data_IF_170250519387
#
_entry.id   IF_170250519387
#
_cell.length_a   1.000
_cell.length_b   1.000
_cell.length_c   1.000
_cell.angle_alpha   90.00
_cell.angle_beta   90.00
_cell.angle_gamma   90.00
#
_symmetry.space_group_name_H-M   'P 1'
#
loop_
_entity.id
_entity.type
_entity.pdbx_description
1 polymer ?
#
# COMPACT_ATOMS: atom_id res chain seq x y z
N UNK A 1 -8.37 -22.17 8.37
CA UNK A 1 -8.84 -21.32 9.51
C UNK A 1 -9.53 -20.17 8.60
N UNK A 2 -9.75 -19.64 7.21
CA UNK A 2 -10.26 -18.73 6.62
C UNK A 2 -11.49 -19.28 5.94
N UNK A 3 -11.45 -20.27 6.07
CA UNK A 3 -12.53 -21.38 5.28
C UNK A 3 -13.78 -21.43 6.02
N UNK A 4 -13.37 -21.26 7.81
CA UNK A 4 -14.03 -21.54 8.87
C UNK A 4 -14.89 -20.02 9.44
N UNK A 5 -13.72 -18.90 8.86
CA UNK A 5 -14.66 -17.90 9.03
C UNK A 5 -15.26 -17.43 7.98
N UNK A 6 -15.72 -17.85 7.02
CA UNK A 6 -16.42 -17.49 5.52
C UNK A 6 -17.32 -18.34 5.86
N UNK A 7 -17.24 -19.73 6.44
CA UNK A 7 -18.65 -20.50 6.50
C UNK A 7 -19.33 -19.67 7.61
N UNK A 8 -19.17 -19.43 8.62
CA UNK A 8 -19.42 -18.90 9.53
C UNK A 8 -20.17 -17.71 9.38
N UNK A 9 -19.68 -16.69 8.44
CA UNK A 9 -20.49 -16.00 7.72
C UNK A 9 -21.57 -15.93 7.09
N UNK A 10 -21.11 -16.76 6.45
CA UNK A 10 -22.57 -17.54 5.49
C UNK A 10 -23.53 -18.07 6.20
N UNK A 11 -23.26 -19.12 7.24
CA UNK A 11 -24.21 -19.62 7.59
C UNK A 11 -24.83 -18.69 8.50
N UNK A 12 -24.72 -17.62 9.08
CA UNK A 12 -25.49 -16.66 10.21
C UNK A 12 -25.90 -15.51 9.32
N UNK A 13 -26.20 -16.17 7.68
CA UNK A 13 -26.79 -14.88 6.94
C UNK A 13 -25.95 -13.40 7.00
N UNK A 14 -24.99 -13.21 7.27
CA UNK A 14 -24.22 -11.97 7.17
C UNK A 14 -23.06 -11.67 6.61
N UNK A 15 -23.33 -11.18 5.32
CA UNK A 15 -22.63 -11.10 4.24
C UNK A 15 -21.34 -9.83 3.86
N UNK A 16 -22.63 -8.88 4.59
CA UNK A 16 -22.35 -7.70 4.66
C UNK A 16 -21.13 -7.16 5.46
N UNK A 17 -20.86 -5.80 5.71
CA UNK A 17 -20.31 -5.44 6.84
C UNK A 17 -20.85 -5.21 7.84
N UNK A 18 -20.32 -6.30 9.05
CA UNK A 18 -20.85 -6.66 10.01
C UNK A 18 -20.05 -6.92 11.59
N UNK A 19 -19.85 -7.92 12.28
CA UNK A 19 -19.57 -8.47 13.26
C UNK A 19 -18.21 -8.62 12.94
N UNK A 20 -17.89 -9.46 11.60
CA UNK A 20 -16.23 -9.40 11.62
C UNK A 20 -15.46 -8.28 10.78
N UNK A 21 -15.88 -7.71 10.04
CA UNK A 21 -15.32 -6.56 10.06
C UNK A 21 -14.81 -5.82 11.43
N UNK A 22 -15.75 -5.32 12.35
CA UNK A 22 -15.38 -4.89 13.63
C UNK A 22 -14.47 -5.60 14.47
N UNK A 23 -13.84 -7.14 14.21
CA UNK A 23 -13.27 -7.83 14.87
C UNK A 23 -11.87 -7.63 14.09
N UNK A 24 -12.13 -7.90 12.50
CA UNK A 24 -11.10 -7.39 11.52
C UNK A 24 -10.34 -6.26 12.22
N UNK A 25 -10.94 -4.82 12.32
CA UNK A 25 -10.76 -3.68 12.51
C UNK A 25 -10.33 -3.51 13.93
N UNK A 26 -10.07 -4.03 15.16
CA UNK A 26 -9.72 -4.35 16.28
C UNK A 26 -8.67 -4.76 16.50
N UNK A 27 -8.77 -6.10 15.95
CA UNK A 27 -7.50 -6.95 15.73
C UNK A 27 -6.11 -5.89 15.19
N UNK A 28 -6.51 -5.52 13.83
CA UNK A 28 -5.51 -4.75 13.24
C UNK A 28 -5.58 -3.55 14.00
N UNK A 29 -6.28 -3.25 14.80
CA UNK A 29 -5.30 -1.75 15.53
C UNK A 29 -4.66 -2.40 16.60
N UNK A 30 -4.96 -3.51 17.15
CA UNK A 30 -4.21 -4.12 18.11
C UNK A 30 -2.91 -3.91 17.94
N UNK A 31 -2.50 -4.69 16.64
CA UNK A 31 -1.32 -5.04 15.96
C UNK A 31 -0.57 -4.06 15.56
N UNK A 32 -0.97 -2.79 15.12
CA UNK A 32 -0.29 -1.59 14.63
C UNK A 32 -0.49 -0.38 16.06
N UNK A 33 -0.77 -0.96 17.08
CA UNK A 33 -0.55 -0.12 18.86
C UNK A 33 -1.76 1.00 17.98
N UNK A 34 -2.83 1.06 17.54
CA UNK A 34 -3.42 2.53 17.00
C UNK A 34 -4.52 2.23 17.63
N UNK A 35 -4.93 3.49 17.65
CA UNK A 35 -6.86 3.83 18.56
C UNK A 35 -7.64 2.90 17.52
N UNK A 36 -7.86 3.50 16.16
CA UNK A 36 -8.81 3.63 15.30
C UNK A 36 -7.96 2.89 13.93
N UNK A 37 -8.74 1.82 13.11
CA UNK A 37 -8.56 1.32 12.41
C UNK A 37 -9.69 0.77 11.26
N UNK A 38 -9.90 1.42 10.45
CA UNK A 38 -11.39 1.00 9.47
C UNK A 38 -10.96 0.24 7.85
N UNK A 39 -11.19 -0.87 7.80
CA UNK A 39 -11.68 -1.31 7.17
C UNK A 39 -12.39 -0.90 5.75
N UNK A 40 -12.15 -1.08 4.54
CA UNK A 40 -12.43 -0.18 2.85
C UNK A 40 -12.65 -1.38 2.65
N UNK A 41 -12.78 -1.64 1.20
CA UNK A 41 -13.61 -2.36 0.16
C UNK A 41 -12.38 -2.00 -1.02
N UNK A 42 -11.43 -1.12 -0.85
CA UNK A 42 -9.87 -1.36 -1.14
C UNK A 42 -9.01 -0.28 -1.16
N UNK A 43 -7.99 -0.43 -1.21
CA UNK A 43 -6.55 0.20 -1.11
C UNK A 43 -6.99 1.43 -1.59
N UNK A 44 -7.06 1.00 -3.19
CA UNK A 44 -7.45 2.30 -4.29
C UNK A 44 -8.79 3.42 -3.69
N UNK A 45 -9.78 2.88 -2.91
CA UNK A 45 -10.71 3.67 -2.25
C UNK A 45 -10.22 4.13 -1.12
N UNK A 46 -9.63 3.95 -0.59
CA UNK A 46 -8.85 4.01 0.95
C UNK A 46 -7.94 5.64 0.50
N UNK A 47 -7.04 5.11 -0.67
CA UNK A 47 -6.57 6.43 -1.25
C UNK A 47 -7.42 7.66 -1.22
N UNK A 48 -8.48 7.21 -2.17
CA UNK A 48 -9.03 8.63 -2.52
C UNK A 48 -10.12 9.22 -1.49
N UNK A 49 -10.58 8.12 -0.36
CA UNK A 49 -10.80 9.08 0.90
C UNK A 49 -9.80 9.78 1.73
N UNK A 50 -8.88 9.10 1.71
CA UNK A 50 -7.53 9.65 2.58
C UNK A 50 -7.37 11.45 1.67
N UNK A 51 -7.24 11.93 0.81
CA UNK A 51 -7.45 12.75 0.08
C UNK A 51 -8.44 13.67 0.07
N UNK A 52 -9.87 13.02 0.36
CA UNK A 52 -11.13 13.47 0.80
C UNK A 52 -11.05 14.53 1.83
N UNK A 53 -10.43 13.40 3.02
CA UNK A 53 -10.04 13.88 4.48
C UNK A 53 -9.44 15.05 4.42
N UNK A 54 -8.26 15.59 3.88
CA UNK A 54 -7.45 16.71 3.90
C UNK A 54 -8.47 17.99 3.58
N UNK A 55 -9.59 17.73 2.47
CA UNK A 55 -10.44 18.95 2.51
C UNK A 55 -10.03 20.12 1.43
N UNK A 56 -8.85 19.45 0.64
CA UNK A 56 -8.14 19.94 0.00
C UNK A 56 -9.10 20.88 -1.31
N UNK A 57 -8.83 22.32 -1.49
CA UNK A 57 -9.11 23.04 -2.57
C UNK A 57 -9.18 22.33 -3.94
N UNK A 58 -10.07 22.57 -4.75
CA UNK A 58 -10.25 21.75 -6.02
C UNK A 58 -9.42 22.27 -6.94
N UNK A 59 -8.31 21.63 -7.55
CA UNK A 59 -7.13 21.92 -8.26
C UNK A 59 -5.67 22.27 -7.39
N UNK A 60 -5.41 22.15 -6.20
CA UNK A 60 -4.51 22.00 -5.27
C UNK A 60 -4.08 20.70 -5.87
N UNK A 61 -2.23 20.68 -5.97
CA UNK A 61 -0.98 20.05 -6.67
C UNK A 61 -1.17 19.02 -5.30
N UNK A 62 -1.09 17.79 -5.49
CA UNK A 62 -0.45 16.45 -4.57
C UNK A 62 1.17 16.12 -5.08
N UNK A 63 1.77 16.18 -4.56
CA UNK A 63 3.39 15.64 -4.81
C UNK A 63 3.24 14.21 -4.17
N UNK A 64 3.79 13.02 -5.37
CA UNK A 64 4.00 11.83 -5.27
C UNK A 64 5.11 11.67 -6.31
N UNK A 65 5.18 10.10 -5.33
CA UNK A 65 6.44 9.50 -6.75
C UNK A 65 5.93 9.17 -8.11
N UNK A 66 6.97 9.01 -9.13
CA UNK A 66 5.72 8.68 -10.11
C UNK A 66 6.32 6.89 -10.02
N UNK A 67 7.25 6.33 -9.51
CA UNK A 67 7.60 5.21 -9.23
C UNK A 67 6.57 4.50 -8.74
N UNK A 68 4.96 3.79 -8.88
CA UNK A 68 4.54 3.40 -8.18
C UNK A 68 2.97 3.15 -8.55
N UNK A 69 2.21 2.39 -7.84
CA UNK A 69 0.44 2.09 -8.43
C UNK A 69 -0.26 2.90 -9.23
N UNK A 70 -1.11 2.88 -9.55
CA UNK A 70 -1.74 4.01 -11.05
C UNK A 70 -2.98 4.24 -9.93
N UNK A 71 -2.99 3.73 -9.07
CA UNK A 71 -4.29 4.54 -7.67
C UNK A 71 -3.57 5.22 -7.43
N UNK A 72 -2.79 5.57 -6.83
CA UNK A 72 -2.34 6.91 -5.78
C UNK A 72 -2.53 8.06 -7.21
N UNK A 73 -2.00 8.33 -8.53
CA UNK A 73 -2.48 9.42 -9.07
C UNK A 73 -3.98 9.47 -9.79
N UNK A 74 -4.49 8.19 -9.47
CA UNK A 74 -5.81 7.84 -10.26
C UNK A 74 -6.88 8.47 -9.06
N UNK A 75 -6.44 8.37 -7.45
CA UNK A 75 -6.92 8.76 -6.62
C UNK A 75 -6.76 10.86 -6.12
N UNK A 76 -5.98 11.10 -6.74
CA UNK A 76 -5.80 12.75 -6.55
C UNK A 76 -6.39 13.47 -7.75
N UNK A 77 -6.90 12.79 -9.38
CA UNK A 77 -7.43 13.10 -10.04
C UNK A 77 -8.73 12.92 -9.37
N UNK A 78 -9.73 12.03 -9.08
CA UNK A 78 -10.72 11.67 -8.89
C UNK A 78 -11.31 12.68 -7.68
N UNK A 79 -10.41 12.91 -6.81
CA UNK A 79 -10.69 13.99 -5.48
C UNK A 79 -10.68 15.67 -5.94
N UNK A 80 -10.35 15.53 -7.61
CA UNK A 80 -10.31 17.42 -8.11
C UNK A 80 -8.98 17.68 -7.92
N UNK A 81 -8.51 17.34 -7.58
CA UNK A 81 -6.92 17.23 -7.20
C UNK A 81 -5.56 17.00 -8.55
N UNK A 82 -4.71 17.51 -8.85
CA UNK A 82 -3.57 17.32 -9.73
C UNK A 82 -2.20 16.95 -9.13
N UNK A 83 -2.12 15.93 -9.77
CA UNK A 83 -0.89 15.01 -9.55
C UNK A 83 0.71 15.35 -9.97
N UNK A 84 1.19 15.93 -8.87
CA UNK A 84 2.72 17.02 -9.82
C UNK A 84 3.83 15.20 -9.37
N UNK A 85 4.36 14.54 -10.25
CA UNK A 85 5.28 13.82 -10.23
C UNK A 85 6.88 14.30 -9.84
N UNK A 86 7.30 13.53 -8.59
CA UNK A 86 8.40 13.61 -8.03
C UNK A 86 9.37 12.27 -8.57
N UNK A 87 10.75 12.28 -8.98
CA UNK A 87 11.93 11.52 -8.74
C UNK A 87 11.61 10.28 -7.36
N UNK A 88 12.41 9.41 -7.76
CA UNK A 88 12.48 8.44 -6.47
C UNK A 88 14.51 8.45 -6.33
N UNK A 89 14.50 8.30 -5.37
CA UNK A 89 15.79 7.72 -4.77
C UNK A 89 16.15 6.43 -5.48
N UNK A 90 17.30 6.48 -6.49
CA UNK A 90 17.41 5.45 -7.26
C UNK A 90 17.89 3.60 -6.31
N UNK A 91 18.20 3.89 -5.32
CA UNK A 91 18.46 3.05 -4.47
C UNK A 91 17.66 2.02 -3.30
N UNK A 92 16.34 3.10 -2.68
CA UNK A 92 15.33 3.14 -2.17
C UNK A 92 14.29 2.88 -2.75
N UNK A 93 14.33 3.35 -3.93
CA UNK A 93 13.28 3.66 -5.00
C UNK A 93 12.00 4.18 -4.41
N UNK A 94 12.36 5.18 -3.13
CA UNK A 94 11.70 6.52 -2.39
C UNK A 94 11.77 7.50 -2.78
N UNK A 95 10.51 8.29 -2.79
CA UNK A 95 10.13 9.18 -2.70
C UNK A 95 11.24 10.06 -1.46
N UNK A 96 11.86 11.45 -1.66
CA UNK A 96 12.52 12.40 -0.21
C UNK A 96 12.33 13.39 -0.18
N UNK A 97 12.69 13.96 0.78
CA UNK A 97 12.44 15.61 0.53
C UNK A 97 13.40 16.04 0.30
N UNK A 98 14.86 16.21 -1.00
CA UNK A 98 14.75 16.36 -1.89
C UNK A 98 14.23 16.87 -3.20
N UNK A 99 13.74 15.30 -3.89
CA UNK A 99 12.88 15.31 -4.92
C UNK A 99 11.35 16.05 -4.58
N UNK A 100 10.92 16.43 -3.57
CA UNK A 100 10.09 16.99 -3.37
C UNK A 100 9.72 18.12 -3.57
N UNK A 101 10.89 19.10 -2.60
CA UNK A 101 11.42 20.36 -3.09
C UNK A 101 11.39 21.16 -4.01
N UNK A 102 11.73 20.12 -5.01
CA UNK A 102 12.15 20.65 -6.45
C UNK A 102 10.70 20.94 -6.97
N UNK A 103 9.53 19.84 -6.76
CA UNK A 103 7.96 20.17 -6.79
C UNK A 103 7.54 21.14 -6.60
N UNK A 104 7.36 21.40 -5.70
CA UNK A 104 6.73 22.40 -4.57
C UNK A 104 6.33 23.52 -5.00
N UNK A 105 5.28 24.14 -5.55
CA UNK A 105 4.57 25.25 -5.52
C UNK A 105 3.73 25.87 -4.95
N UNK A 106 3.13 26.85 -5.53
CA UNK A 106 2.40 27.85 -4.62
C UNK A 106 0.64 27.09 -4.34
N UNK A 107 0.91 25.73 -5.09
CA UNK A 107 -0.64 25.50 -5.24
C UNK A 107 -0.61 24.06 -4.47
N UNK A 108 0.54 23.74 -4.02
CA UNK A 108 1.21 22.07 -3.11
C UNK A 108 0.09 22.28 -1.98
N UNK A 109 -0.75 21.23 -2.29
CA UNK A 109 -1.72 21.23 -0.63
C UNK A 109 -1.38 19.86 -0.08
N UNK A 110 -0.81 19.09 -0.46
CA UNK A 110 -0.36 17.69 -0.13
C UNK A 110 1.06 17.08 -0.62
N UNK A 111 1.61 15.89 0.51
CA UNK A 111 2.53 15.12 -0.25
C UNK A 111 2.02 13.84 0.17
N UNK A 112 2.02 13.04 -0.86
CA UNK A 112 1.67 11.52 -0.94
C UNK A 112 2.69 10.63 -1.37
N UNK A 113 2.83 9.63 0.34
CA UNK A 113 4.45 9.45 -0.28
C UNK A 113 4.00 7.90 -0.38
N UNK A 114 5.36 6.61 -0.97
CA UNK A 114 4.64 5.33 -0.79
C UNK A 114 6.10 4.63 -0.22
N UNK A 115 5.81 3.52 0.99
CA UNK A 115 6.42 3.13 1.21
C UNK A 115 6.77 1.81 0.70
N UNK A 116 7.53 2.13 -0.74
CA UNK A 116 7.69 1.27 -1.79
C UNK A 116 8.02 -0.35 -1.26
N UNK A 117 7.80 -0.91 -1.93
CA UNK A 117 8.67 -2.93 -1.61
C UNK A 117 8.01 -2.94 0.19
N UNK A 118 7.72 -2.10 1.16
CA UNK A 118 7.50 -1.78 2.00
C UNK A 118 8.74 -1.77 3.31
N UNK A 119 9.67 -0.87 2.48
CA UNK A 119 10.92 -0.25 2.87
C UNK A 119 10.42 0.98 3.05
N UNK A 120 10.56 1.47 4.60
CA UNK A 120 10.12 2.24 5.16
C UNK A 120 10.87 4.15 4.49
N UNK A 121 9.64 5.26 4.03
CA UNK A 121 10.25 6.28 3.74
C UNK A 121 10.93 7.18 4.76
N UNK A 122 12.24 7.53 4.76
CA UNK A 122 12.72 8.41 5.85
C UNK A 122 11.55 9.95 5.69
N UNK A 123 10.45 10.19 6.81
CA UNK A 123 9.81 10.49 7.00
C UNK A 123 9.93 12.14 7.82
N UNK A 124 10.91 11.79 8.53
CA UNK A 124 11.16 13.14 9.20
C UNK A 124 11.84 14.47 8.73
N UNK A 125 12.69 14.19 7.47
CA UNK A 125 12.86 15.31 5.69
C UNK A 125 11.45 16.00 5.80
N UNK A 126 10.34 14.74 5.38
CA UNK A 126 9.31 15.75 4.47
C UNK A 126 8.32 15.98 5.06
N UNK A 127 7.96 15.71 6.66
CA UNK A 127 6.88 16.05 7.30
C UNK A 127 7.88 17.03 8.05
N UNK A 128 8.95 18.24 8.11
CA UNK A 128 9.63 19.25 7.98
C UNK A 128 9.36 20.25 6.85
N UNK A 129 8.81 19.47 5.94
CA UNK A 129 8.33 21.03 4.79
C UNK A 129 7.10 21.59 5.29
N UNK A 130 6.43 20.89 6.20
CA UNK A 130 4.99 21.49 6.43
C UNK A 130 3.88 21.31 6.21
N UNK A 131 3.77 20.55 4.85
CA UNK A 131 2.66 20.29 4.23
C UNK A 131 1.88 18.52 4.99
N UNK A 132 0.71 18.63 4.63
CA UNK A 132 -0.37 17.78 5.09
C UNK A 132 0.32 16.29 4.23
N UNK A 133 0.90 15.15 4.54
CA UNK A 133 1.62 13.48 4.66
C UNK A 133 0.14 12.65 4.51
N UNK A 134 0.29 12.08 3.01
CA UNK A 134 -0.54 10.69 2.58
C UNK A 134 0.71 9.85 3.25
N UNK A 135 0.19 8.49 3.54
CA UNK A 135 1.24 7.50 3.51
C UNK A 135 0.44 6.29 2.72
N UNK A 136 0.87 5.78 1.28
CA UNK A 136 0.26 4.92 1.33
C UNK A 136 1.19 3.82 1.35
N UNK A 137 0.97 3.54 2.44
CA UNK A 137 1.54 2.31 3.31
C UNK A 137 0.74 0.33 2.62
N UNK A 138 0.32 0.21 1.17
CA UNK A 138 -0.23 -0.44 0.74
C UNK A 138 0.60 -1.65 0.47
N UNK A 139 1.76 -1.50 0.62
CA UNK A 139 3.13 -2.72 0.81
C UNK A 139 3.55 -2.70 2.08
N UNK A 140 3.33 -2.16 3.26
CA UNK A 140 3.83 -2.19 4.32
C UNK A 140 3.31 -2.31 5.26
N UNK A 141 2.92 -3.38 5.21
CA UNK A 141 2.01 -3.76 6.85
C UNK A 141 3.43 -4.44 7.81
N UNK A 142 3.01 -4.04 8.88
CA UNK A 142 4.01 -4.57 9.75
C UNK A 142 5.24 -3.46 9.60
N UNK A 143 5.53 -3.07 8.37
CA UNK A 143 7.00 -1.95 8.54
C UNK A 143 6.96 -0.70 9.43
N UNK A 144 8.03 -0.68 10.15
CA UNK A 144 8.08 0.52 11.01
C UNK A 144 9.10 1.49 10.50
N UNK A 145 8.64 3.15 11.02
CA UNK A 145 9.39 3.91 10.63
C UNK A 145 10.46 4.18 11.98
N UNK A 146 11.52 4.44 12.89
CA UNK A 146 11.78 4.55 14.18
C UNK A 146 11.05 3.63 15.00
N UNK A 147 10.56 2.73 14.80
CA UNK A 147 9.56 1.99 15.61
C UNK A 147 8.16 2.19 15.55
N UNK A 148 7.53 3.62 14.97
CA UNK A 148 6.21 3.90 14.23
C UNK A 148 6.02 3.04 13.29
N UNK A 149 4.34 2.48 13.70
CA UNK A 149 4.20 1.76 12.06
C UNK A 149 3.64 2.93 10.80
N UNK A 150 4.21 2.40 9.69
CA UNK A 150 4.13 2.90 8.27
C UNK A 150 2.49 3.44 8.44
N UNK A 151 2.16 4.24 8.01
CA UNK A 151 0.91 4.77 7.64
C UNK A 151 0.44 5.64 9.31
N UNK A 152 1.33 5.82 9.78
CA UNK A 152 0.89 6.26 11.41
C UNK A 152 1.38 7.65 11.44
N UNK A 153 2.62 7.89 10.45
CA UNK A 153 4.13 8.92 10.96
C UNK A 153 3.48 10.12 9.83
N UNK A 154 2.60 9.95 9.13
CA UNK A 154 2.10 11.13 8.41
C UNK A 154 0.43 12.19 9.04
N UNK A 155 -0.22 11.93 8.64
CA UNK A 155 -1.56 12.79 8.64
C UNK A 155 -2.72 11.52 8.17
N UNK A 156 -2.36 11.02 7.15
CA UNK A 156 -3.64 9.72 7.06
C UNK A 156 -2.85 8.56 6.11
N UNK A 157 -2.74 7.69 6.75
CA UNK A 157 -2.23 6.46 6.12
C UNK A 157 -3.49 5.60 5.36
N UNK A 158 -2.81 4.51 4.29
CA UNK A 158 -3.46 3.30 3.62
C UNK A 158 -2.99 2.91 3.94
N UNK A 159 -3.58 1.37 3.69
CA UNK A 159 -3.05 -0.43 3.84
C UNK A 159 -3.62 -0.79 2.45
N UNK A 160 -3.32 -2.01 1.66
CA UNK A 160 -4.27 -2.66 1.23
C UNK A 160 -4.64 -4.06 1.48
N UNK A 161 -5.16 -4.83 1.49
CA UNK A 161 -5.57 -6.33 1.09
C UNK A 161 -5.71 -7.38 0.13
N UNK A 162 -5.17 -6.36 -1.30
CA UNK A 162 -5.70 -7.20 -2.06
C UNK A 162 -5.08 -8.26 -2.42
N UNK A 163 -4.96 -9.54 -3.09
CA UNK A 163 -4.58 -11.01 -3.23
C UNK A 163 -3.32 -11.04 -3.52
N UNK A 164 -2.43 -10.06 -3.98
CA UNK A 164 -1.35 -9.83 -4.01
C UNK A 164 -0.62 -9.27 -2.31
N UNK A 165 -1.42 -8.79 -1.31
CA UNK A 165 -0.96 -8.74 -0.73
C UNK A 165 -0.11 -9.02 0.78
N UNK A 166 0.94 -9.12 1.27
CA UNK A 166 1.68 -9.62 2.82
C UNK A 166 0.39 -10.08 3.48
N UNK A 167 -0.73 -9.55 3.59
CA UNK A 167 -2.35 -9.50 4.34
C UNK A 167 -2.97 -9.76 3.19
N UNK A 168 -3.80 -10.89 2.72
CA UNK A 168 -4.74 -10.75 1.63
C UNK A 168 -6.09 -10.87 1.83
N UNK A 169 -6.92 -10.43 1.53
CA UNK A 169 -8.35 -10.64 1.72
C UNK A 169 -9.15 -10.86 0.50
N UNK A 170 -8.40 -10.55 -0.25
CA UNK A 170 -9.05 -10.71 -1.97
C UNK A 170 -9.31 -9.52 -2.68
N UNK A 171 -9.83 -8.57 -1.96
CA UNK A 171 -9.82 -7.10 -2.39
C UNK A 171 -10.51 -6.57 -0.71
N UNK A 172 -9.67 -5.45 -0.30
CA UNK A 172 -9.82 -4.71 0.71
C UNK A 172 -9.02 -3.41 0.61
N UNK A 173 -8.92 -2.53 1.47
CA UNK A 173 -7.95 -1.74 2.43
C UNK A 173 -8.24 -1.29 3.54
N UNK A 174 -7.40 -0.49 4.26
CA UNK A 174 -7.52 0.24 5.56
C UNK A 174 -7.10 1.70 5.46
N UNK A 175 -8.06 2.27 6.76
CA UNK A 175 -7.80 3.99 6.29
C UNK A 175 -7.26 4.04 7.89
N UNK A 176 -6.40 4.98 8.14
CA UNK A 176 -5.83 4.79 9.54
C UNK A 176 -5.52 6.67 9.38
N UNK A 177 -5.30 6.93 10.98
CA UNK A 177 -5.02 8.48 11.55
C UNK A 177 -4.94 8.79 12.70
N UNK A 178 -3.78 9.59 12.97
CA UNK A 178 -3.73 10.05 14.73
C UNK A 178 -4.74 10.93 15.03
N UNK A 179 -5.71 11.82 13.96
CA UNK A 179 -6.84 12.53 14.02
C UNK A 179 -7.92 12.27 14.04
N UNK A 180 -8.53 11.69 15.31
CA UNK A 180 -9.51 11.18 15.87
C UNK A 180 -11.07 12.28 14.62
N UNK A 181 -11.13 13.18 14.14
CA UNK A 181 -11.90 14.01 13.27
C UNK A 181 -11.48 12.85 12.29
N UNK A 182 -10.55 12.69 11.76
CA UNK A 182 -10.41 12.11 10.33
C UNK A 182 -10.96 10.76 10.73
N UNK A 183 -10.88 10.18 11.30
CA UNK A 183 -11.34 8.66 11.59
C UNK A 183 -13.03 9.15 11.62
N UNK A 184 -13.47 9.31 12.60
CA UNK A 184 -14.93 9.79 12.44
C UNK A 184 -15.42 9.99 11.26
N UNK A 185 -14.96 11.17 10.27
CA UNK A 185 -15.51 11.23 9.48
C UNK A 185 -15.46 10.46 8.61
N UNK A 186 -14.17 9.56 7.96
CA UNK A 186 -13.93 8.67 7.17
C UNK A 186 -15.11 7.49 7.50
N UNK A 187 -15.45 7.09 8.86
CA UNK A 187 -16.88 6.18 9.49
C UNK A 187 -17.43 6.59 8.20
N UNK A 188 -18.18 7.89 8.87
CA UNK A 188 -19.30 8.37 8.19
C UNK A 188 -19.13 8.20 6.09
N UNK A 189 -18.24 8.62 5.48
CA UNK A 189 -17.90 8.63 3.80
C UNK A 189 -17.58 7.03 3.90
N UNK A 190 -17.31 6.31 4.13
CA UNK A 190 -17.07 4.71 3.92
C UNK A 190 -18.75 4.52 3.77
N UNK A 191 -19.79 4.72 4.41
CA UNK A 191 -21.59 4.76 4.36
C UNK A 191 -22.10 5.78 3.33
N UNK A 192 -21.79 6.23 2.45
CA UNK A 192 -22.35 7.19 1.91
C UNK A 192 -22.39 8.77 2.75
N UNK A 193 -21.63 8.72 3.28
CA UNK A 193 -21.87 9.83 4.04
C UNK A 193 -23.11 9.97 5.13
N UNK A 194 -23.66 8.87 5.39
CA UNK A 194 -24.95 8.89 5.86
C UNK A 194 -24.09 8.57 7.56
N UNK A 195 -25.21 9.37 8.54
CA UNK A 195 -24.72 9.33 9.69
C UNK A 195 -25.20 8.51 10.80
N UNK A 196 -26.04 8.11 10.47
CA UNK A 196 -26.32 7.05 11.56
C UNK A 196 -27.33 5.69 10.12
N UNK A 197 -27.14 4.41 10.37
CA UNK A 197 -27.51 3.49 9.52
C UNK A 197 -29.26 3.17 10.15
N UNK A 198 -30.24 3.26 9.35
CA UNK A 198 -31.27 2.55 10.02
C UNK A 198 -31.74 1.34 11.22
N UNK A 199 -30.83 0.40 10.90
CA UNK A 199 -30.71 -0.28 11.54
C UNK A 199 -30.29 0.17 13.46
N UNK A 200 -29.06 1.50 13.43
CA UNK A 200 -29.02 1.38 14.26
C UNK A 200 -29.66 3.04 15.00
N UNK A 201 -30.28 3.36 14.22
CA UNK A 201 -31.51 4.59 14.79
C UNK A 201 -32.86 3.83 15.25
N UNK A 202 -32.87 2.58 14.94
CA UNK A 202 -34.36 1.81 15.21
C UNK A 202 -33.76 1.34 16.82
N UNK A 203 -32.60 0.63 17.06
CA UNK A 203 -32.26 0.20 18.44
C UNK A 203 -32.78 1.78 19.64
N UNK A 204 -32.42 2.78 19.32
CA UNK A 204 -32.61 4.51 20.01
C UNK A 204 -33.84 4.85 19.86
N UNK A 205 -35.34 4.40 19.75
CA UNK A 205 -36.40 4.87 20.12
C UNK A 205 -36.60 5.47 19.18
N UNK A 206 -36.36 6.01 18.17
CA UNK A 206 -37.10 7.01 17.22
C UNK A 206 -37.75 6.87 17.01
N UNK A 207 -39.34 7.31 16.33
CA UNK A 207 -40.43 6.96 16.18
C UNK A 207 -40.48 6.69 14.37
N UNK A 208 -39.32 7.89 13.93
CA UNK A 208 -39.62 7.07 12.34
C UNK A 208 -37.81 6.91 12.55
N UNK A 209 -37.23 5.28 12.50
CA UNK A 209 -35.75 4.94 12.34
C UNK A 209 -35.67 5.05 11.49
N UNK A 210 -36.72 4.64 9.86
CA UNK A 210 -36.45 4.59 8.44
C UNK A 210 -35.25 6.12 8.00
N UNK A 211 -35.41 6.82 8.90
CA UNK A 211 -35.35 8.79 8.78
C UNK A 211 -33.78 9.00 8.87
N UNK A 212 -32.88 8.94 7.85
CA UNK A 212 -31.19 9.24 8.25
C UNK A 212 -31.32 10.23 7.30
N UNK A 213 -30.04 11.00 7.78
CA UNK A 213 -29.73 12.55 7.40
C UNK A 213 -28.10 12.09 6.75
N UNK A 214 -28.26 12.42 5.35
CA UNK A 214 -26.80 12.70 4.59
C UNK A 214 -26.20 14.00 5.04
N UNK A 215 -24.67 13.58 5.56
CA UNK A 215 -23.82 15.28 6.03
C UNK A 215 -23.44 14.99 4.80
N UNK A 216 -22.75 14.41 4.15
CA UNK A 216 -21.77 14.76 2.79
C UNK A 216 -21.81 13.59 1.45
N UNK A 217 -22.27 13.90 0.49
CA UNK A 217 -21.96 13.36 -0.99
C UNK A 217 -20.60 12.23 -0.83
N UNK A 218 -21.06 11.13 -0.93
CA UNK A 218 -19.84 9.71 -0.57
C UNK A 218 -19.83 8.58 -1.75
N UNK A 219 -19.30 7.95 -2.22
CA UNK A 219 -19.10 6.35 -2.74
C UNK A 219 -19.41 5.54 -1.55
N UNK A 220 -20.19 4.71 -1.57
CA UNK A 220 -20.14 3.08 -0.87
C UNK A 220 -18.79 2.77 -1.18
N UNK A 221 -18.02 2.54 0.18
CA UNK A 221 -16.68 2.10 0.47
C UNK A 221 -16.81 0.65 1.39
N UNK A 222 -17.39 -0.21 1.54
CA UNK A 222 -18.68 -0.72 2.51
C UNK A 222 -17.01 -1.86 2.54
N UNK A 223 -16.48 -2.82 3.24
CA UNK A 223 -16.03 -3.98 3.22
C UNK A 223 -17.00 -5.13 3.74
N UNK A 224 -17.04 -5.92 3.11
CA UNK A 224 -17.57 -7.55 3.80
C UNK A 224 -17.33 -8.44 4.60
N UNK A 225 -17.93 -8.57 5.20
CA UNK A 225 -17.46 -9.91 6.78
C UNK A 225 -17.20 -11.10 5.84
N UNK A 226 -17.42 -11.34 4.76
CA UNK A 226 -16.57 -12.49 3.82
C UNK A 226 -14.91 -12.12 4.01
N UNK A 227 -14.82 -10.89 3.37
CA UNK A 227 -13.55 -10.55 3.45
C UNK A 227 -12.69 -10.40 4.55
N UNK A 228 -13.56 -9.74 5.76
CA UNK A 228 -13.15 -9.49 6.99
C UNK A 228 -12.80 -10.98 7.67
N UNK A 229 -13.28 -11.85 7.34
CA UNK A 229 -13.23 -13.65 7.95
C UNK A 229 -11.82 -13.89 7.28
N UNK A 230 -11.91 -14.01 5.83
CA UNK A 230 -10.55 -13.97 5.32
C UNK A 230 -9.31 -13.37 5.86
N UNK A 231 -9.50 -12.00 6.25
CA UNK A 231 -8.55 -11.44 6.79
C UNK A 231 -8.49 -12.29 8.22
N UNK A 232 -9.13 -12.22 9.31
CA UNK A 232 -8.83 -12.80 10.57
C UNK A 232 -8.23 -14.33 10.93
N UNK A 233 -8.65 -15.22 9.30
CA UNK A 233 -7.85 -16.30 9.69
C UNK A 233 -6.47 -15.82 8.51
N UNK A 234 -6.06 -14.64 8.19
CA UNK A 234 -4.51 -14.33 7.33
C UNK A 234 -4.00 -13.99 8.63
N UNK A 235 -4.64 -12.84 9.57
CA UNK A 235 -3.65 -12.40 10.86
C UNK A 235 -3.12 -13.29 11.77
N UNK A 236 -3.52 -14.76 11.69
CA UNK A 236 -3.16 -15.65 12.62
C UNK A 236 -1.65 -16.16 12.46
N UNK A 237 -1.54 -15.92 11.52
CA UNK A 237 -0.60 -16.61 9.83
C UNK A 237 0.62 -15.45 9.64
N UNK A 238 0.21 -14.18 9.93
CA UNK A 238 0.73 -13.11 9.53
C UNK A 238 2.29 -12.83 9.91
N UNK A 239 2.69 -13.28 11.01
CA UNK A 239 4.12 -13.10 11.87
C UNK A 239 5.08 -14.40 11.07
N UNK A 240 4.57 -15.76 10.71
CA UNK A 240 4.82 -16.64 10.34
C UNK A 240 5.37 -16.45 8.87
N UNK A 241 4.19 -15.73 8.16
CA UNK A 241 4.39 -15.69 6.62
C UNK A 241 5.26 -14.27 6.10
N UNK A 242 5.68 -13.58 7.29
CA UNK A 242 6.17 -12.34 7.44
C UNK A 242 8.02 -13.04 7.58
N UNK A 243 7.95 -14.21 8.74
CA UNK A 243 9.36 -14.15 8.69
C UNK A 243 9.77 -15.40 7.48
N UNK A 244 9.02 -16.17 6.61
CA UNK A 244 9.51 -16.88 5.46
C UNK A 244 9.75 -15.75 4.52
N UNK A 245 8.74 -14.63 4.56
CA UNK A 245 9.28 -13.96 3.28
C UNK A 245 10.87 -13.02 3.49
N UNK A 246 10.81 -12.73 5.06
CA UNK A 246 12.54 -12.64 5.31
C UNK A 246 13.20 -13.06 4.97
N UNK A 247 13.08 -14.74 5.17
CA UNK A 247 13.98 -15.82 4.86
C UNK A 247 14.84 -15.83 3.99
N UNK A 248 13.32 -15.68 2.71
CA UNK A 248 13.98 -15.74 1.56
C UNK A 248 14.33 -14.41 0.92
N UNK A 249 14.17 -13.47 1.32
CA UNK A 249 15.00 -11.95 1.19
C UNK A 249 15.99 -12.25 1.54
N UNK A 250 16.61 -12.81 2.68
CA UNK A 250 18.13 -12.70 3.30
C UNK A 250 19.20 -13.60 2.46
N UNK A 251 18.26 -14.84 1.99
CA UNK A 251 18.52 -15.99 1.13
C UNK A 251 19.50 -15.11 -0.15
N UNK A 252 18.08 -14.51 -0.66
CA UNK A 252 18.32 -13.36 -2.03
C UNK A 252 19.53 -12.27 -2.17
N UNK A 253 19.49 -11.21 -0.93
CA UNK A 253 20.31 -10.81 -0.39
C UNK A 253 22.11 -11.26 -0.17
N UNK A 254 21.89 -12.34 0.35
CA UNK A 254 23.40 -13.48 0.11
C UNK A 254 23.83 -13.95 -1.25
N UNK A 255 22.78 -14.10 -1.95
CA UNK A 255 23.53 -14.94 -3.39
C UNK A 255 23.54 -13.54 -4.31
N UNK A 256 22.59 -12.90 -4.19
CA UNK A 256 22.56 -11.57 -5.29
C UNK A 256 23.75 -10.49 -5.14
N UNK A 257 24.14 -10.55 -3.75
CA UNK A 257 24.79 -9.58 -3.40
C UNK A 257 26.67 -9.88 -3.80
N UNK A 258 26.24 -11.35 -4.45
CA UNK A 258 27.88 -11.56 -4.77
C UNK A 258 28.06 -11.39 -6.36
N UNK A 259 26.92 -10.98 -7.03
CA UNK A 259 26.98 -10.70 -8.30
C UNK A 259 27.19 -9.42 -8.49
N UNK A 260 28.35 -8.71 -9.02
CA UNK A 260 28.75 -7.15 -9.29
C UNK A 260 27.58 -6.49 -10.34
N UNK A 261 26.91 -7.39 -11.00
CA UNK A 261 26.00 -6.49 -11.96
C UNK A 261 24.62 -6.12 -11.68
N UNK A 262 24.40 -6.93 -10.30
CA UNK A 262 22.62 -7.32 -9.84
C UNK A 262 23.15 -5.89 -8.65
N UNK A 263 22.22 -4.73 -8.86
CA UNK A 263 21.75 -3.86 -7.96
C UNK A 263 20.68 -4.45 -6.91
N UNK A 264 21.22 -4.74 -5.93
CA UNK A 264 20.05 -5.58 -4.51
C UNK A 264 19.31 -4.28 -4.07
N UNK A 265 18.22 -4.83 -3.50
CA UNK A 265 17.09 -3.75 -2.60
C UNK A 265 17.97 -3.16 -1.28
N UNK A 266 17.83 -2.28 -0.90
CA UNK A 266 18.58 -1.91 0.41
C UNK A 266 17.55 -2.65 1.41
N UNK A 267 18.00 -2.88 2.33
CA UNK A 267 17.58 -3.11 4.03
C UNK A 267 17.35 -1.87 4.90
N UNK A 268 16.70 -2.46 5.79
CA UNK A 268 16.09 -1.06 6.65
C UNK A 268 17.71 -1.17 7.72
N UNK A 269 17.70 0.16 8.14
CA UNK A 269 18.30 0.34 9.76
C UNK A 269 17.87 -0.47 11.00
N UNK A 270 18.55 -0.44 11.91
CA UNK A 270 18.14 -1.47 12.87
C UNK A 270 16.69 -0.82 13.67
N UNK A 271 16.87 0.37 13.50
CA UNK A 271 15.71 1.45 14.20
C UNK A 271 14.34 1.24 13.74
N UNK A 272 14.74 0.59 12.23
CA UNK A 272 13.44 0.52 11.01
C UNK A 272 13.04 -1.12 10.85
N UNK A 273 11.87 -1.35 10.53
CA UNK A 273 11.37 -2.57 10.07
C UNK A 273 10.84 -3.04 9.05
N UNK A 274 10.94 -3.90 7.81
CA UNK A 274 10.43 -4.04 6.58
C UNK A 274 9.78 -4.71 6.65
N UNK A 275 8.96 -4.63 5.35
CA UNK A 275 7.57 -6.20 4.95
C UNK A 275 7.82 -6.99 4.48
N UNK A 276 9.07 -6.75 3.34
CA UNK A 276 9.45 -7.61 2.10
C UNK A 276 8.49 -8.15 1.08
N UNK A 277 7.35 -7.00 0.90
CA UNK A 277 6.52 -6.80 0.12
C UNK A 277 7.04 -7.55 -1.31
N UNK A 278 8.74 -7.33 -1.76
CA UNK A 278 8.95 -7.39 -3.39
C UNK A 278 10.10 -7.24 -3.11
N UNK A 279 11.12 -8.64 -4.01
CA UNK A 279 12.38 -8.01 -3.95
C UNK A 279 12.90 -7.81 -5.72
N UNK A 280 13.10 -6.44 -5.27
CA UNK A 280 13.46 -5.46 -6.38
C UNK A 280 15.13 -5.44 -6.88
N UNK A 281 15.43 -5.94 -8.10
CA UNK A 281 17.12 -5.57 -8.26
C UNK A 281 17.06 -4.73 -9.46
N UNK A 282 18.29 -4.46 -9.89
CA UNK A 282 18.73 -3.29 -11.09
C UNK A 282 19.66 -4.34 -11.85
N UNK A 283 19.49 -4.40 -12.84
CA UNK A 283 19.83 -5.64 -13.41
C UNK A 283 20.10 -4.83 -15.24
N UNK A 284 21.56 -4.41 -15.69
CA UNK A 284 21.51 -3.72 -16.88
C UNK A 284 20.85 -4.39 -18.34
N UNK A 285 21.11 -5.85 -18.33
CA UNK A 285 20.30 -6.44 -19.94
C UNK A 285 18.79 -6.86 -18.89
N UNK A 286 17.88 -5.88 -18.17
CA UNK A 286 16.45 -6.89 -17.90
C UNK A 286 15.86 -7.14 -18.61
N UNK A 287 15.55 -6.81 -19.54
CA UNK A 287 14.47 -7.63 -20.60
C UNK A 287 15.26 -8.49 -21.01
N UNK A 288 16.48 -8.86 -21.54
CA UNK A 288 16.93 -10.29 -21.82
C UNK A 288 16.91 -11.50 -20.75
N UNK A 289 17.57 -10.37 -19.52
CA UNK A 289 17.32 -11.82 -18.37
C UNK A 289 15.96 -12.01 -17.98
N UNK A 290 14.88 -11.16 -18.02
CA UNK A 290 13.18 -11.19 -17.70
C UNK A 290 13.13 -12.05 -18.64
N UNK A 291 13.39 -12.39 -19.52
CA UNK A 291 13.41 -13.15 -21.01
C UNK A 291 13.66 -14.68 -20.72
N UNK A 292 14.97 -14.33 -20.71
CA UNK A 292 15.75 -16.08 -19.99
C UNK A 292 15.02 -16.92 -18.88
N UNK A 293 14.69 -15.64 -17.82
CA UNK A 293 13.86 -16.30 -16.43
C UNK A 293 12.24 -16.84 -16.59
N UNK A 294 11.80 -15.95 -17.84
CA UNK A 294 10.54 -16.31 -18.16
C UNK A 294 10.68 -18.04 -19.00
N UNK A 295 11.64 -18.06 -19.80
CA UNK A 295 11.84 -18.85 -20.64
C UNK A 295 12.53 -20.74 -19.45
N UNK A 296 13.05 -20.36 -18.34
CA UNK A 296 13.36 -21.43 -17.09
C UNK A 296 11.57 -20.88 -16.43
N UNK A 297 10.49 -20.92 -16.66
CA UNK A 297 9.53 -20.72 -15.93
C UNK A 297 9.24 -19.72 -14.41
N UNK A 298 10.01 -19.10 -14.76
CA UNK A 298 10.29 -18.28 -13.46
C UNK A 298 9.70 -16.42 -13.79
N UNK A 299 8.73 -16.25 -13.61
CA UNK A 299 7.78 -15.60 -13.58
C UNK A 299 8.41 -14.19 -13.23
N UNK A 300 8.48 -13.11 -13.47
CA UNK A 300 9.59 -11.93 -13.17
C UNK A 300 8.22 -10.67 -13.91
N UNK A 301 8.67 -9.40 -12.59
CA UNK A 301 7.98 -8.53 -13.19
C UNK A 301 8.75 -6.89 -13.11
N UNK A 302 8.03 -6.16 -13.42
CA UNK A 302 8.27 -4.36 -13.07
C UNK A 302 7.30 -3.91 -12.02
N UNK A 303 7.74 -4.07 -10.81
CA UNK A 303 6.63 -3.08 -10.10
C UNK A 303 7.15 -1.54 -9.96
N UNK A 304 7.00 -0.70 -10.86
CA UNK A 304 5.68 0.01 -11.49
C UNK A 304 6.68 0.50 -12.98
N UNK A 305 5.85 0.38 -14.43
CA UNK A 305 5.89 1.62 -14.96
C UNK A 305 5.56 2.97 -14.39
N UNK A 306 6.64 4.06 -14.45
CA UNK A 306 6.60 5.18 -13.83
C UNK A 306 5.46 5.57 -14.35
N UNK A 307 4.54 6.59 -13.65
CA UNK A 307 3.32 7.10 -13.93
C UNK A 307 3.61 8.88 -15.08
N UNK A 308 4.62 9.14 -14.53
CA UNK A 308 4.87 10.38 -15.23
C UNK A 308 4.69 10.51 -17.31
N UNK A 309 5.42 9.09 -17.58
CA UNK A 309 5.75 8.15 -19.14
C UNK A 309 4.47 7.77 -19.36
N UNK A 310 3.19 7.40 -18.77
CA UNK A 310 1.97 7.09 -19.43
C UNK A 310 1.02 8.46 -19.79
N UNK A 311 0.69 8.51 -21.09
CA UNK A 311 -0.31 9.39 -22.24
C UNK A 311 -1.12 9.84 -21.22
N UNK A 312 -1.76 9.25 -20.23
CA UNK A 312 -3.21 9.87 -19.66
C UNK A 312 -2.59 10.95 -18.85
N UNK A 313 -1.16 11.41 -18.74
CA UNK A 313 -0.89 12.42 -17.88
C UNK A 313 -0.18 13.33 -18.38
N UNK A 314 -0.22 13.41 -19.73
CA UNK A 314 0.71 14.37 -20.60
C UNK A 314 1.73 14.93 -19.87
N UNK A 315 2.74 14.46 -19.13
CA UNK A 315 3.59 14.66 -18.24
C UNK A 315 4.99 15.16 -19.88
N UNK A 316 5.39 16.34 -19.53
CA UNK A 316 6.81 16.50 -20.43
C UNK A 316 7.90 16.13 -19.34
N UNK A 317 7.60 15.97 -18.16
CA UNK A 317 9.09 15.71 -16.88
C UNK A 317 9.95 14.72 -17.03
N UNK A 318 11.31 15.41 -17.39
CA UNK A 318 12.15 14.18 -17.12
C UNK A 318 12.24 13.49 -15.89
N UNK A 319 12.30 12.16 -14.93
CA UNK A 319 12.22 11.67 -13.74
C UNK A 319 13.65 11.03 -13.88
N UNK A 320 14.73 10.99 -13.79
CA UNK A 320 15.78 10.26 -13.93
C UNK A 320 15.94 9.08 -13.52
N UNK A 321 15.91 9.02 -12.31
CA UNK A 321 15.86 7.31 -11.66
C UNK A 321 14.34 6.58 -11.63
N UNK A 322 13.67 7.24 -12.21
CA UNK A 322 12.35 6.59 -12.09
C UNK A 322 12.36 5.70 -13.58
N UNK A 323 12.73 6.87 -14.66
CA UNK A 323 13.67 6.13 -15.95
C UNK A 323 14.13 5.14 -15.96
N UNK A 324 15.24 5.49 -15.34
CA UNK A 324 16.51 4.18 -14.90
C UNK A 324 16.03 3.14 -14.72
N UNK A 325 15.06 3.30 -13.65
CA UNK A 325 14.49 1.91 -13.01
C UNK A 325 13.40 1.48 -13.95
N UNK A 326 12.68 2.27 -14.65
CA UNK A 326 12.09 1.68 -15.64
C UNK A 326 12.88 0.70 -16.38
N UNK A 327 13.98 1.06 -17.00
CA UNK A 327 15.07 0.33 -17.86
C UNK A 327 15.59 -0.99 -17.13
N UNK A 328 16.06 -0.81 -15.93
CA UNK A 328 16.92 -1.85 -15.12
C UNK A 328 15.76 -2.93 -14.08
N UNK A 329 14.90 -2.27 -13.38
CA UNK A 329 14.41 -2.52 -12.39
C UNK A 329 13.65 -4.53 -12.54
N UNK A 330 13.48 -5.15 -12.03
CA UNK A 330 13.27 -6.10 -11.91
C UNK A 330 12.89 -6.87 -11.08
N UNK A 331 11.55 -7.26 -10.64
CA UNK A 331 11.09 -7.95 -9.49
C UNK A 331 11.53 -9.50 -9.63
N UNK A 332 12.05 -9.91 -8.88
CA UNK A 332 12.47 -11.63 -8.73
C UNK A 332 11.09 -12.08 -7.43
N UNK A 333 10.61 -13.68 -7.74
CA UNK A 333 9.74 -13.59 -7.17
C UNK A 333 10.17 -13.53 -5.53
N UNK A 334 9.10 -13.33 -4.66
CA UNK A 334 9.00 -13.12 -3.30
C UNK A 334 7.53 -13.54 -3.00
N UNK A 335 7.12 -14.89 -2.15
CA UNK A 335 6.14 -14.92 -1.84
C UNK A 335 6.05 -16.45 -0.52
N UNK A 336 5.14 -16.30 0.01
CA UNK A 336 5.50 -17.54 1.18
C UNK A 336 4.84 -19.08 0.79
N UNK A 337 4.39 -18.91 -1.31
CA UNK A 337 4.32 -20.00 -1.12
C UNK A 337 5.24 -20.83 -2.22
N UNK A 338 6.29 -20.02 -2.32
CA UNK A 338 7.68 -20.24 -2.73
C UNK A 338 8.17 -21.98 -1.51
N UNK A 339 8.87 -22.98 -2.12
CA UNK A 339 9.31 -23.69 -1.50
C UNK A 339 11.22 -23.85 -1.54
N UNK A 340 11.68 -23.85 -0.32
CA UNK A 340 12.97 -23.84 -0.65
C UNK A 340 13.76 -24.30 -2.06
N UNK A 341 12.94 -25.23 -2.65
CA UNK A 341 13.43 -25.86 -3.62
C UNK A 341 13.11 -24.72 -4.56
N UNK A 342 12.14 -24.11 -4.99
CA UNK A 342 11.56 -23.05 -5.68
C UNK A 342 12.88 -22.12 -5.55
N UNK A 343 13.36 -21.61 -3.87
CA UNK A 343 14.00 -20.74 -4.05
C UNK A 343 15.73 -21.12 -4.58
N UNK A 344 16.03 -21.85 -4.25
CA UNK A 344 17.31 -22.25 -4.63
C UNK A 344 17.48 -22.36 -6.18
N UNK A 345 16.15 -23.06 -6.88
CA UNK A 345 16.07 -22.87 -8.45
C UNK A 345 16.33 -21.32 -8.90
N UNK A 346 15.05 -20.53 -8.20
CA UNK A 346 15.55 -19.09 -8.58
C UNK A 346 16.71 -18.95 -8.56
N UNK A 347 17.54 -18.98 -7.53
CA UNK A 347 18.86 -18.46 -7.52
C UNK A 347 19.72 -18.90 -8.37
N UNK A 348 20.01 -20.63 -7.98
CA UNK A 348 20.38 -21.25 -9.43
C UNK A 348 20.26 -20.65 -11.06
N UNK A 349 19.17 -20.21 -10.90
CA UNK A 349 19.35 -19.66 -12.91
C UNK A 349 19.54 -18.08 -12.89
N UNK A 350 19.38 -17.57 -11.42
CA UNK A 350 20.05 -16.20 -12.04
C UNK A 350 21.35 -15.97 -11.93
N UNK A 351 22.10 -17.29 -11.18
CA UNK A 351 23.52 -17.18 -11.01
C UNK A 351 23.90 -17.47 -12.03
N UNK A 352 23.73 -18.69 -12.70
CA UNK A 352 23.80 -19.04 -14.25
C UNK A 352 23.59 -18.01 -15.49
N UNK A 353 22.66 -17.27 -15.60
CA UNK A 353 22.83 -16.41 -16.39
C UNK A 353 23.80 -15.34 -16.83
N UNK A 354 23.95 -16.14 -18.17
CA UNK A 354 24.88 -15.18 -18.70
C UNK A 354 25.04 -14.08 -19.64
N UNK A 355 23.76 -13.48 -19.46
CA UNK A 355 23.06 -12.22 -19.51
C UNK A 355 23.67 -11.05 -18.65
N UNK A 356 23.86 -11.41 -17.24
CA UNK A 356 23.83 -10.58 -16.19
C UNK A 356 25.63 -9.68 -16.10
#
# INVERSE_FOLDING_TARGET
EEITEVAESITKQWMGMGPKTKEFEAKMAERLGIQHFLLVDSGSNGLYMAIKLLNLPVGSEIILPSLTWVSCAQAVLLAGCVPVFADVDIDSQNINADTIKERISNKTGAIMVVHYGGLPVDMDPIKELGYPVIEDACHAIDSKYKGKPCGMIGDVGVYSFDAVKNLAIGEGGGVVSKHDEYMERAALLRYCGIGKSGFEASTHGKERWWEYNIVEPFIKMCPSDIAAGIGLGQLTKLDELQAYRKKIWDIYQEEFGRIDTIGCPLDVNEEDQHSYFTYFVRIPNRDAVAKYLFEQGIYTTLRYHPLHMNPLYKSSITLKNCEELNETGLNIPLHPSLTMEDVDYIVEKVKGCELL
#
